data_IF_345752596352
#
_entry.id   IF_345752596352
#
_cell.length_a   1.000
_cell.length_b   1.000
_cell.length_c   1.000
_cell.angle_alpha   90.00
_cell.angle_beta   90.00
_cell.angle_gamma   90.00
#
_symmetry.space_group_name_H-M   'P 1'
#
loop_
_entity.id
_entity.type
_entity.pdbx_description
1 polymer ?
#
# COMPACT_ATOMS: atom_id res chain seq x y z
N UNK A 1 0.13 19.69 15.43
CA UNK A 1 0.04 19.05 14.20
C UNK A 1 -1.01 19.12 12.75
N UNK A 2 -1.08 19.95 12.02
CA UNK A 2 -2.60 19.78 11.27
C UNK A 2 -3.13 18.53 11.08
N UNK A 3 -4.90 17.99 11.45
CA UNK A 3 -5.13 17.28 11.21
C UNK A 3 -4.93 15.85 10.27
N UNK A 4 -4.97 16.81 9.15
CA UNK A 4 -4.03 15.93 7.73
C UNK A 4 -3.00 15.58 7.77
N UNK A 5 -2.17 15.93 8.69
CA UNK A 5 -0.61 15.24 9.03
C UNK A 5 -0.93 13.74 10.01
N UNK A 6 -1.57 14.07 11.48
CA UNK A 6 -1.67 13.22 11.74
C UNK A 6 -2.30 11.78 11.25
N UNK A 7 -3.69 12.33 10.20
CA UNK A 7 -4.48 11.32 9.75
C UNK A 7 -3.85 10.17 8.63
N UNK A 8 -3.38 10.96 7.49
CA UNK A 8 -2.26 11.17 6.69
C UNK A 8 -1.07 10.03 7.40
N UNK A 9 -0.54 10.48 7.95
CA UNK A 9 1.06 9.98 9.14
C UNK A 9 0.33 8.45 9.53
N UNK A 10 -0.47 8.32 10.26
CA UNK A 10 -1.80 6.78 10.73
C UNK A 10 -1.46 6.46 9.69
N UNK A 11 -2.47 7.01 8.56
CA UNK A 11 -3.18 5.78 7.88
C UNK A 11 -2.54 4.94 6.67
N UNK A 12 -1.19 5.78 6.34
CA UNK A 12 -0.06 5.36 5.14
C UNK A 12 0.83 4.33 6.07
N UNK A 13 1.55 5.19 7.64
CA UNK A 13 2.52 4.40 8.45
C UNK A 13 1.71 2.79 9.01
N UNK A 14 0.21 2.73 8.95
CA UNK A 14 0.07 1.38 9.11
C UNK A 14 -0.63 0.83 8.00
N UNK A 15 -0.53 1.07 6.99
CA UNK A 15 -0.63 0.42 5.55
C UNK A 15 0.66 -0.42 5.29
N UNK A 16 1.41 0.65 5.26
CA UNK A 16 2.88 0.26 4.80
C UNK A 16 3.29 -0.74 5.96
N UNK A 17 3.04 -0.56 7.34
CA UNK A 17 3.67 -1.30 8.21
C UNK A 17 3.42 -2.41 8.42
N UNK A 18 1.79 -3.08 7.88
CA UNK A 18 1.12 -4.30 7.44
C UNK A 18 1.94 -4.74 6.41
N UNK A 19 1.79 -4.23 4.89
CA UNK A 19 2.41 -4.71 3.79
C UNK A 19 4.21 -5.01 4.08
N UNK A 20 4.73 -4.63 5.18
CA UNK A 20 6.24 -4.81 5.34
C UNK A 20 5.72 -6.13 6.47
N UNK A 21 5.08 -6.22 7.31
CA UNK A 21 4.85 -7.37 8.09
C UNK A 21 5.19 -8.58 7.07
N UNK A 22 3.70 -8.96 6.30
CA UNK A 22 3.32 -9.76 5.95
C UNK A 22 4.56 -10.68 4.81
N UNK A 23 5.12 -9.57 4.32
CA UNK A 23 6.05 -9.81 3.47
C UNK A 23 7.65 -10.81 4.65
N UNK A 24 7.60 -9.72 5.44
CA UNK A 24 8.67 -10.47 5.76
C UNK A 24 8.08 -11.07 7.31
N UNK A 25 7.45 -11.54 7.41
CA UNK A 25 6.46 -12.63 8.51
C UNK A 25 7.27 -14.06 8.21
N UNK A 26 7.78 -14.50 7.41
CA UNK A 26 8.37 -15.49 6.97
C UNK A 26 9.13 -15.85 5.75
N UNK A 27 10.10 -16.78 5.79
CA UNK A 27 11.05 -16.63 4.21
C UNK A 27 10.21 -17.40 3.20
N UNK A 28 8.98 -17.78 3.17
CA UNK A 28 8.24 -18.54 2.26
C UNK A 28 7.49 -16.97 1.85
N UNK A 29 6.86 -16.56 3.19
CA UNK A 29 6.51 -15.26 2.23
C UNK A 29 6.75 -14.00 1.95
N UNK A 30 8.11 -14.43 1.91
CA UNK A 30 9.28 -12.86 0.64
C UNK A 30 9.61 -14.09 -0.71
N UNK A 31 9.28 -15.31 -0.29
CA UNK A 31 9.44 -16.00 -2.07
C UNK A 31 8.35 -15.54 -2.39
N UNK A 32 7.17 -16.08 -1.64
CA UNK A 32 6.16 -16.03 -2.49
C UNK A 32 5.92 -14.29 -3.31
N UNK A 33 6.51 -13.34 -2.75
CA UNK A 33 6.08 -11.88 -3.03
C UNK A 33 7.11 -11.98 -4.22
N UNK A 34 7.83 -12.54 -3.99
CA UNK A 34 9.55 -12.32 -5.00
C UNK A 34 8.80 -13.13 -6.65
N UNK A 35 8.07 -14.15 -6.04
CA UNK A 35 7.50 -15.03 -7.31
C UNK A 35 6.02 -14.00 -8.08
N UNK A 36 5.39 -13.59 -7.30
CA UNK A 36 4.44 -12.24 -7.99
C UNK A 36 5.50 -11.47 -8.76
N UNK A 37 6.23 -10.84 -8.42
CA UNK A 37 7.44 -9.96 -8.94
C UNK A 37 8.05 -10.79 -10.55
N UNK A 38 8.62 -12.09 -10.50
CA UNK A 38 8.53 -12.76 -11.74
C UNK A 38 7.31 -12.51 -12.51
N UNK A 39 6.25 -13.17 -11.93
CA UNK A 39 4.90 -13.49 -12.97
C UNK A 39 4.66 -12.01 -13.27
N UNK A 40 5.24 -10.94 -13.12
CA UNK A 40 4.46 -9.80 -13.58
C UNK A 40 5.38 -9.43 -15.31
N UNK A 41 6.37 -10.42 -15.29
CA UNK A 41 7.32 -10.44 -16.66
C UNK A 41 7.53 -8.68 -16.82
N UNK A 42 7.65 -7.92 -16.17
CA UNK A 42 8.40 -6.39 -16.11
C UNK A 42 9.41 -6.79 -16.14
N UNK A 43 10.32 -7.02 -16.05
CA UNK A 43 11.68 -7.19 -15.18
C UNK A 43 12.29 -8.62 -15.76
N UNK A 44 14.01 -9.04 -15.91
CA UNK A 44 14.68 -9.91 -16.01
C UNK A 44 14.20 -10.67 -14.53
N UNK A 45 14.38 -12.20 -14.85
CA UNK A 45 14.31 -13.03 -13.45
C UNK A 45 15.62 -12.63 -12.43
N UNK A 46 16.64 -12.44 -12.73
CA UNK A 46 17.70 -11.95 -12.27
C UNK A 46 17.74 -10.62 -11.78
N UNK A 47 16.68 -9.65 -11.65
CA UNK A 47 16.54 -8.46 -11.46
C UNK A 47 14.98 -8.55 -10.02
N UNK A 48 14.51 -9.50 -10.07
CA UNK A 48 13.10 -9.80 -9.05
C UNK A 48 13.54 -9.88 -7.86
N UNK A 49 14.66 -10.75 -7.72
CA UNK A 49 15.05 -10.71 -6.15
C UNK A 49 15.57 -8.83 -5.73
N UNK A 50 16.42 -8.59 -6.40
CA UNK A 50 16.96 -7.48 -5.95
C UNK A 50 16.03 -6.18 -5.69
N UNK A 51 14.70 -6.45 -6.38
CA UNK A 51 13.69 -5.42 -6.86
C UNK A 51 13.09 -5.39 -5.98
N UNK A 52 12.65 -7.10 -5.34
CA UNK A 52 11.71 -7.74 -4.27
C UNK A 52 12.16 -6.95 -2.95
N UNK A 53 13.71 -7.54 -2.99
CA UNK A 53 14.20 -6.48 -1.81
C UNK A 53 14.29 -4.84 -1.89
N UNK A 54 14.43 -4.01 -2.50
CA UNK A 54 14.57 -2.73 -2.36
C UNK A 54 13.37 -2.39 -2.40
N UNK A 55 12.04 -3.61 -2.77
CA UNK A 55 10.22 -2.74 -2.66
C UNK A 55 10.37 -2.97 -0.77
N UNK A 56 10.67 -4.31 -0.36
CA UNK A 56 10.78 -4.19 1.08
C UNK A 56 11.29 -3.44 1.53
N UNK A 57 12.47 -2.82 1.91
CA UNK A 57 13.22 -1.92 2.35
C UNK A 57 12.35 -0.92 2.29
N UNK A 58 12.08 -0.37 0.67
CA UNK A 58 11.13 0.73 1.16
C UNK A 58 9.90 0.81 1.77
N UNK A 59 9.32 -0.08 1.76
CA UNK A 59 7.74 -0.37 2.57
C UNK A 59 8.33 -0.30 4.29
N UNK A 60 9.64 -0.66 4.62
CA UNK A 60 9.82 -0.96 6.04
C UNK A 60 10.58 0.69 6.20
N UNK A 61 11.07 1.34 5.48
CA UNK A 61 11.54 3.08 5.37
C UNK A 61 10.11 3.76 5.76
N UNK A 62 8.88 3.56 5.28
CA UNK A 62 7.95 4.34 5.17
C UNK A 62 7.40 4.57 6.84
N UNK A 63 7.36 3.47 7.41
CA UNK A 63 6.55 4.03 8.50
C UNK A 63 7.73 4.36 9.47
N UNK A 64 8.83 4.39 9.55
CA UNK A 64 10.40 4.40 10.90
C UNK A 64 10.36 5.94 10.06
N UNK A 65 10.82 6.40 8.97
CA UNK A 65 10.62 7.72 8.32
C UNK A 65 9.53 8.52 9.16
N UNK A 66 7.86 8.24 9.14
CA UNK A 66 7.27 8.87 9.35
C UNK A 66 6.98 8.73 10.83
N UNK A 67 7.80 8.32 11.61
CA UNK A 67 7.57 8.37 13.07
C UNK A 67 8.93 9.15 13.60
N UNK A 68 9.97 9.52 12.88
CA UNK A 68 11.26 10.01 13.16
C UNK A 68 10.51 11.48 13.12
N UNK A 69 10.90 12.58 14.27
CA UNK A 69 10.59 13.84 13.70
C UNK A 69 11.50 14.37 12.88
N UNK A 70 11.08 15.18 11.92
CA UNK A 70 12.09 16.20 10.95
C UNK A 70 12.18 15.14 9.67
N UNK A 71 11.79 13.73 9.84
CA UNK A 71 12.31 12.98 9.02
C UNK A 71 10.43 12.59 7.98
N UNK A 72 9.60 13.27 8.25
CA UNK A 72 8.34 12.98 8.18
C UNK A 72 7.56 13.19 6.99
N UNK A 73 8.59 13.92 6.25
CA UNK A 73 8.26 14.61 4.63
C UNK A 73 9.14 13.74 4.20
N UNK A 74 10.29 13.19 4.29
CA UNK A 74 10.76 12.37 3.50
C UNK A 74 10.12 10.86 3.15
N UNK A 75 9.57 10.31 4.28
CA UNK A 75 8.28 9.25 4.38
C UNK A 75 7.50 9.52 3.45
N UNK A 76 6.77 10.67 3.42
CA UNK A 76 5.45 10.77 2.44
C UNK A 76 6.14 10.80 0.86
N UNK A 77 7.36 11.17 0.65
CA UNK A 77 8.00 11.14 -0.57
C UNK A 77 8.15 9.71 -1.05
N UNK A 78 8.81 9.47 -0.20
CA UNK A 78 8.81 7.40 -0.19
C UNK A 78 7.47 6.74 -0.42
N UNK A 79 6.83 7.25 0.28
CA UNK A 79 5.42 6.50 -0.20
C UNK A 79 5.05 6.96 -1.35
N UNK A 80 4.67 7.86 -1.76
CA UNK A 80 4.37 8.41 -2.68
C UNK A 80 4.92 7.86 -4.10
N UNK A 81 6.18 7.70 -3.95
CA UNK A 81 6.89 7.12 -5.12
C UNK A 81 6.80 5.86 -5.34
N UNK A 82 6.51 4.83 -4.28
CA UNK A 82 6.19 4.19 -4.26
C UNK A 82 5.21 3.24 -4.66
N UNK A 83 3.87 4.03 -4.25
CA UNK A 83 2.58 3.91 -4.70
C UNK A 83 2.90 3.80 -6.11
N UNK A 84 3.23 5.15 -6.93
CA UNK A 84 3.65 5.81 -8.44
C UNK A 84 3.98 4.22 -9.08
N UNK A 85 5.43 3.64 -8.40
CA UNK A 85 5.81 2.53 -8.94
C UNK A 85 4.73 1.33 -9.18
N UNK A 86 4.13 1.28 -8.15
CA UNK A 86 3.02 -0.16 -8.00
C UNK A 86 2.05 0.24 -8.65
N UNK A 87 1.61 1.26 -9.13
CA UNK A 87 0.39 1.51 -9.82
C UNK A 87 0.73 1.55 -11.77
N UNK A 88 2.28 1.97 -11.69
CA UNK A 88 2.49 1.82 -12.87
C UNK A 88 2.84 0.52 -13.32
N UNK A 89 2.96 -0.46 -12.65
CA UNK A 89 3.16 -1.94 -12.70
C UNK A 89 2.09 -2.47 -12.85
N UNK A 90 0.84 -2.46 -12.19
CA UNK A 90 -0.67 -2.45 -11.88
C UNK A 90 -0.73 -2.39 -13.57
N UNK A 91 -0.74 -1.38 -13.66
CA UNK A 91 -1.55 -0.88 -14.97
C UNK A 91 -0.95 -1.22 -16.47
N UNK A 92 0.58 -1.37 -16.59
CA UNK A 92 1.36 -2.01 -16.96
C UNK A 92 0.68 -3.66 -17.00
N UNK A 93 0.87 -4.60 -16.14
CA UNK A 93 0.02 -5.42 -16.29
C UNK A 93 -1.57 -6.01 -16.66
N UNK A 94 -2.36 -4.76 -16.14
CA UNK A 94 -3.38 -5.27 -16.83
C UNK A 94 -3.82 -4.48 -18.27
N UNK A 95 -2.47 -3.99 -18.87
CA UNK A 95 -2.86 -3.85 -20.53
C UNK A 95 -2.02 -4.49 -21.24
N UNK A 96 -1.33 -5.39 -20.61
CA UNK A 96 -0.38 -6.87 -21.01
C UNK A 96 -1.31 -7.79 -21.22
N UNK A 97 -2.90 -7.72 -20.41
CA UNK A 97 -3.34 -8.97 -19.85
C UNK A 97 -2.82 -10.10 -19.55
N UNK A 98 -1.98 -9.73 -19.02
CA UNK A 98 -0.90 -11.02 -17.74
C UNK A 98 -1.84 -11.51 -16.55
N UNK A 99 -2.11 -12.39 -16.19
CA UNK A 99 -2.90 -13.04 -14.84
C UNK A 99 -1.59 -13.14 -14.36
N UNK A 100 -1.38 -12.33 -13.56
CA UNK A 100 -0.25 -12.30 -12.12
C UNK A 100 -1.51 -11.42 -11.76
N UNK A 101 -0.67 -12.25 -10.01
CA UNK A 101 -1.31 -12.04 -8.67
C UNK A 101 -0.42 -10.42 -7.92
N UNK A 102 -1.07 -9.96 -6.96
CA UNK A 102 -1.22 -9.07 -6.09
C UNK A 102 -0.90 -9.53 -4.73
N UNK A 103 0.79 -10.04 -4.44
CA UNK A 103 0.57 -10.03 -3.33
C UNK A 103 1.42 -8.89 -2.21
N UNK A 104 0.75 -7.70 -3.09
CA UNK A 104 1.34 -6.54 -1.85
C UNK A 104 1.21 -6.32 -0.68
N UNK A 105 0.18 -6.99 -0.23
CA UNK A 105 -0.79 -7.22 1.04
C UNK A 105 -0.61 -8.47 1.54
N UNK A 106 0.24 -9.12 1.00
CA UNK A 106 0.65 -10.88 1.79
C UNK A 106 -0.54 -12.00 1.65
N UNK A 107 -1.57 -12.02 1.50
CA UNK A 107 -2.66 -12.77 1.57
C UNK A 107 -3.59 -12.66 0.35
N UNK A 108 -3.73 -12.23 -0.42
CA UNK A 108 -4.93 -12.28 -1.57
C UNK A 108 -3.58 -12.55 -3.31
N UNK A 109 -4.12 -13.94 -3.56
CA UNK A 109 -3.99 -14.77 -5.15
C UNK A 109 -4.43 -14.05 -6.02
N UNK A 110 -5.66 -13.08 -5.79
CA UNK A 110 -6.82 -12.50 -6.54
C UNK A 110 -5.65 -12.03 -7.81
N UNK A 111 -6.44 -11.87 -9.12
CA UNK A 111 -5.71 -11.14 -10.08
C UNK A 111 -5.89 -9.59 -9.80
N UNK A 112 -5.13 -9.30 -10.77
CA UNK A 112 -5.06 -7.73 -10.62
C UNK A 112 -6.24 -6.91 -10.86
N UNK A 113 -7.11 -6.33 -10.26
CA UNK A 113 -8.67 -5.76 -10.53
C UNK A 113 -8.01 -3.58 -10.66
N UNK A 114 -9.19 -3.47 -11.38
CA UNK A 114 -9.14 -1.73 -11.34
C UNK A 114 -9.23 -1.53 -10.13
N UNK A 115 -9.60 -2.28 -9.21
CA UNK A 115 -9.78 -1.66 -7.68
C UNK A 115 -8.26 -1.08 -7.02
N UNK A 116 -7.38 -2.12 -7.53
CA UNK A 116 -5.73 -1.92 -6.73
C UNK A 116 -5.19 -0.32 -7.66
N UNK A 117 -5.41 -0.21 -8.79
CA UNK A 117 -5.31 1.30 -9.10
C UNK A 117 -5.78 2.37 -8.33
N UNK A 118 -7.50 2.28 -8.13
CA UNK A 118 -8.22 3.37 -7.20
C UNK A 118 -7.70 3.25 -5.97
N UNK A 119 -7.37 1.76 -5.36
CA UNK A 119 -6.89 1.94 -3.95
C UNK A 119 -5.34 2.89 -3.93
N UNK A 120 -4.51 2.35 -4.74
CA UNK A 120 -3.25 2.88 -4.73
C UNK A 120 -3.24 4.67 -5.32
N UNK A 121 -3.95 5.17 -5.83
CA UNK A 121 -4.22 6.05 -6.40
C UNK A 121 -4.60 7.42 -5.09
N UNK A 122 -6.17 6.64 -4.05
CA UNK A 122 -6.43 7.26 -3.16
C UNK A 122 -5.21 7.87 -2.20
N UNK A 123 -4.54 6.36 -1.92
CA UNK A 123 -3.39 6.39 -0.80
C UNK A 123 -2.21 7.63 -1.36
N UNK A 124 -1.93 7.83 -2.45
CA UNK A 124 -1.02 8.43 -2.98
C UNK A 124 -1.45 9.99 -3.00
N UNK A 125 -2.75 10.20 -3.11
CA UNK A 125 -3.66 11.44 -2.93
C UNK A 125 -3.25 11.86 -0.98
N UNK A 126 -3.67 10.67 -0.34
CA UNK A 126 -3.21 11.16 0.92
C UNK A 126 -1.66 11.41 1.39
N UNK A 127 -1.09 10.51 0.77
CA UNK A 127 0.22 10.96 1.25
C UNK A 127 1.19 11.87 0.72
N UNK A 128 0.49 12.36 -0.46
CA UNK A 128 0.57 14.05 -1.23
C UNK A 128 0.00 15.29 0.07
N UNK A 129 -1.28 14.24 0.55
CA UNK A 129 -1.63 15.72 1.34
C UNK A 129 -0.87 16.02 2.47
N UNK A 130 -0.60 14.86 2.71
CA UNK A 130 0.10 14.28 4.28
C UNK A 130 1.51 14.59 3.86
N UNK A 131 2.21 14.77 3.35
CA UNK A 131 3.53 15.88 2.07
C UNK A 131 3.11 17.32 2.93
N UNK A 132 2.27 17.70 1.84
CA UNK A 132 1.78 18.82 1.86
C UNK A 132 1.79 19.87 3.03
N UNK A 133 1.22 18.80 4.44
CA UNK A 133 0.80 19.32 5.65
C UNK A 133 2.16 19.73 6.11
N UNK A 134 2.50 18.41 6.07
CA UNK A 134 4.53 18.32 6.87
C UNK A 134 5.31 19.51 6.20
N UNK A 135 5.61 19.78 5.05
CA UNK A 135 6.40 21.06 4.65
C UNK A 135 5.72 22.49 4.88
N UNK A 136 4.38 22.67 4.64
CA UNK A 136 3.82 24.12 4.71
C UNK A 136 3.20 24.12 6.68
N UNK A 137 3.21 23.56 7.47
CA UNK A 137 2.99 23.94 8.79
C UNK A 137 3.47 22.86 9.78
N UNK A 138 4.95 23.47 10.34
CA UNK A 138 5.54 22.51 11.26
C UNK A 138 4.91 22.76 12.77
N UNK A 139 4.01 23.87 13.22
CA UNK A 139 3.81 24.57 14.63
C UNK A 139 2.20 24.38 14.47
N UNK A 140 1.07 24.18 13.96
CA UNK A 140 -0.20 24.51 14.44
C UNK A 140 -0.32 23.46 15.25
N UNK A 141 -0.27 23.89 16.91
CA UNK A 141 -1.48 22.75 17.50
C UNK A 141 -2.21 22.63 17.46
N UNK A 142 -1.95 21.55 17.54
CA UNK A 142 -3.91 20.75 17.53
C UNK A 142 -4.39 20.28 19.17
N UNK A 143 -5.50 20.48 19.55
CA UNK A 143 -6.38 19.64 20.63
C UNK A 143 -6.02 18.44 20.49
N UNK A 144 -5.56 18.00 21.74
CA UNK A 144 -5.33 16.63 21.63
C UNK A 144 -6.51 15.65 21.30
N UNK A 145 -7.27 16.40 21.79
CA UNK A 145 -8.90 15.44 21.96
C UNK A 145 -9.00 15.09 20.39
N UNK A 146 -8.83 16.25 19.37
CA UNK A 146 -9.11 16.30 18.09
C UNK A 146 -7.75 15.44 16.96
N UNK A 147 -6.85 15.78 17.83
CA UNK A 147 -6.16 14.60 17.28
C UNK A 147 -6.44 13.17 17.74
N UNK A 148 -6.53 12.77 18.96
CA UNK A 148 -6.68 11.37 19.37
C UNK A 148 -7.81 10.79 18.20
N UNK A 149 -9.04 11.78 18.03
CA UNK A 149 -10.44 11.27 17.38
C UNK A 149 -9.84 11.04 15.41
N UNK A 150 -8.92 12.10 15.35
CA UNK A 150 -8.14 12.20 14.00
C UNK A 150 -7.31 10.80 13.58
N UNK A 151 -6.36 10.27 14.53
CA UNK A 151 -5.67 9.04 14.61
C UNK A 151 -6.81 7.83 14.84
N UNK A 152 -8.01 7.87 15.66
CA UNK A 152 -8.96 6.81 15.53
C UNK A 152 -9.25 6.47 14.19
N UNK A 153 -9.61 7.73 13.92
CA UNK A 153 -10.28 7.43 12.23
C UNK A 153 -9.73 6.71 11.25
N UNK A 154 -8.57 7.82 11.12
CA UNK A 154 -7.37 7.29 10.25
C UNK A 154 -6.88 5.50 10.91
N UNK A 155 -7.09 5.11 11.38
CA UNK A 155 -6.58 3.91 11.67
C UNK A 155 -7.81 2.66 11.54
N UNK A 156 -8.97 3.14 11.76
CA UNK A 156 -10.06 2.42 10.78
C UNK A 156 -10.19 2.50 9.50
N UNK A 157 -9.66 3.78 8.94
CA UNK A 157 -9.46 3.90 7.59
C UNK A 157 -7.97 2.90 6.72
N UNK A 158 -7.57 2.71 8.10
CA UNK A 158 -6.52 1.62 7.26
C UNK A 158 -6.81 0.15 7.53
N UNK A 159 -7.24 0.30 8.53
CA UNK A 159 -7.80 -1.50 8.43
C UNK A 159 -8.73 -1.80 7.15
N UNK A 160 -9.75 -1.00 6.99
CA UNK A 160 -10.73 -0.60 6.06
C UNK A 160 -9.61 -1.14 4.54
N UNK A 161 -8.59 -0.26 4.78
CA UNK A 161 -7.95 -0.05 3.14
C UNK A 161 -7.43 -1.51 3.14
N UNK A 162 -6.89 -2.00 4.43
CA UNK A 162 -5.80 -3.53 4.30
C UNK A 162 -6.84 -4.95 4.19
N UNK A 163 -8.48 -4.62 4.60
CA UNK A 163 -9.18 -5.59 4.53
C UNK A 163 -9.68 -5.64 3.23
N UNK A 164 -9.73 -4.35 2.30
CA UNK A 164 -10.72 -4.20 1.27
C UNK A 164 -10.33 -5.44 0.49
N UNK A 165 -9.01 -5.83 -0.06
CA UNK A 165 -8.98 -7.26 -0.82
C UNK A 165 -9.78 -8.42 -0.53
N UNK A 166 -9.83 -8.48 0.40
CA UNK A 166 -9.80 -9.83 1.46
C UNK A 166 -11.66 -9.37 1.35
N UNK A 167 -12.24 -8.41 1.69
CA UNK A 167 -13.72 -7.80 1.12
C UNK A 167 -13.81 -8.15 -0.02
N UNK A 168 -13.60 -7.84 -1.07
CA UNK A 168 -13.93 -8.11 -2.36
C UNK A 168 -13.69 -9.24 -2.79
N UNK A 169 -12.69 -10.25 -2.50
CA UNK A 169 -12.86 -11.63 -2.29
C UNK A 169 -13.89 -12.60 -2.01
N UNK A 170 -14.13 -12.15 -0.59
CA UNK A 170 -15.65 -12.74 -0.01
C UNK A 170 -16.89 -12.76 -1.02
N UNK A 171 -16.60 -11.63 -1.53
CA UNK A 171 -18.08 -11.23 -2.67
C UNK A 171 -18.20 -11.27 -3.73
N UNK A 172 -16.89 -11.91 -4.20
CA UNK A 172 -16.61 -12.42 -5.55
C UNK A 172 -16.65 -13.77 -5.25
N UNK A 173 -16.20 -15.08 -4.30
CA UNK A 173 -16.40 -16.22 -3.89
C UNK A 173 -17.90 -16.64 -4.18
N UNK A 174 -18.90 -15.38 -3.42
CA UNK A 174 -20.12 -15.92 -3.40
C UNK A 174 -20.93 -15.64 -4.67
N UNK A 175 -20.46 -15.16 -6.02
CA UNK A 175 -21.10 -15.22 -6.98
C UNK A 175 -20.76 -16.66 -6.98
N UNK A 176 -21.89 -17.27 -7.42
CA UNK A 176 -21.61 -18.84 -8.16
C UNK A 176 -21.57 -18.42 -9.46
N UNK A 177 -20.46 -19.06 -10.04
CA UNK A 177 -20.05 -19.52 -11.71
C UNK A 177 -21.51 -19.74 -12.44
N UNK A 178 -21.75 -18.84 -13.24
CA UNK A 178 -22.81 -18.57 -14.71
C UNK A 178 -22.69 -20.09 -14.99
N UNK A 179 -23.47 -20.65 -14.53
CA UNK A 179 -23.12 -22.41 -15.53
C UNK A 179 -23.04 -22.09 -16.99
N UNK A 180 -23.16 -22.99 -17.44
CA UNK A 180 -22.22 -23.04 -18.88
C UNK A 180 -23.15 -22.63 -19.84
N UNK A 181 -23.26 -21.79 -20.65
CA UNK A 181 -24.30 -21.40 -21.61
C UNK A 181 -24.14 -22.72 -22.51
N UNK A 182 -25.54 -23.79 -22.49
CA UNK A 182 -25.35 -24.45 -23.77
C UNK A 182 -26.04 -23.53 -25.07
#
# INVERSE_FOLDING_TARGET
MSHTLVGARVLIGLVFAVSVFTKLRSRGAFAAFRSSVTDMRLLPESLAGPVAAAVVAAELAIPVLLLVPGATAAGFVVAVLLLAVFSAGIARVLAAGTAASCRCFGVSAAPFGRHHLYRNGVLAVIAAAGLTAAIRAPGIGTDPGAAAITAGAAAVAALVVIMLDDIVDLFRAEQPAAGPRR
#
